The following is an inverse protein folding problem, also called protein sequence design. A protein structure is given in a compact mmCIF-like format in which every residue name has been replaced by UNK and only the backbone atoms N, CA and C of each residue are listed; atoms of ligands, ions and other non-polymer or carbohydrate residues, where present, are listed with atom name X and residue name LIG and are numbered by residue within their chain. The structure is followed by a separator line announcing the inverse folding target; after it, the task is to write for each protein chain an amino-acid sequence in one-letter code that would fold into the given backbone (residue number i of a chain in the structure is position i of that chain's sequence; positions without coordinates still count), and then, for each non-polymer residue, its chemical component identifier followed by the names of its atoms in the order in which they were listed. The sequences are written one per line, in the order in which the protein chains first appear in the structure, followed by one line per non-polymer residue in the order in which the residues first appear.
data_IF_369145945578
#
_entry.id   IF_369145945578
#
_cell.length_a   1.000
_cell.length_b   1.000
_cell.length_c   1.000
_cell.angle_alpha   90.00
_cell.angle_beta   90.00
_cell.angle_gamma   90.00
#
_symmetry.space_group_name_H-M   'P 1'
#
loop_
_entity.id
_entity.type
_entity.pdbx_description
1 polymer ?
#
# COMPACT_ATOMS: atom_id res chain seq x y z
N UNK A 1 0.11 9.72 -9.14
CA UNK A 1 -0.91 8.41 -10.66
C UNK A 1 -1.72 9.50 -11.14
N UNK A 2 -2.91 9.54 -10.73
CA UNK A 2 -4.43 9.76 -11.13
C UNK A 2 -4.09 11.26 -10.91
N UNK A 3 -4.08 11.75 -10.05
CA UNK A 3 -4.02 13.63 -9.44
C UNK A 3 -3.23 14.06 -10.04
N UNK A 4 -1.83 13.33 -11.07
CA UNK A 4 -1.05 14.21 -11.78
C UNK A 4 -1.36 14.25 -13.13
N UNK A 5 -2.11 13.15 -14.01
CA UNK A 5 -2.60 13.06 -15.48
C UNK A 5 -4.14 14.24 -15.06
N UNK A 6 -4.66 14.10 -14.06
CA UNK A 6 -5.96 15.38 -13.81
C UNK A 6 -4.94 16.82 -14.05
N UNK A 7 -3.85 16.77 -13.38
CA UNK A 7 -3.27 18.23 -13.47
C UNK A 7 -2.65 18.23 -14.65
N UNK A 8 -2.24 17.34 -15.22
CA UNK A 8 -1.72 17.58 -16.85
C UNK A 8 -3.16 18.25 -17.55
N UNK A 9 -4.20 17.25 -17.36
CA UNK A 9 -5.11 17.73 -18.19
C UNK A 9 -5.76 19.05 -18.27
N UNK A 10 -5.81 19.52 -16.79
CA UNK A 10 -6.18 20.97 -16.73
C UNK A 10 -4.99 21.99 -17.41
N UNK A 11 -4.13 21.77 -17.50
CA UNK A 11 -3.15 22.51 -18.10
C UNK A 11 -3.22 22.33 -19.61
N UNK A 12 -3.77 21.24 -19.76
CA UNK A 12 -4.15 21.23 -21.29
C UNK A 12 -4.98 22.07 -22.11
N UNK A 13 -6.16 22.14 -21.22
CA UNK A 13 -7.55 22.41 -20.86
C UNK A 13 -7.23 23.81 -20.87
N UNK A 14 -6.17 24.85 -20.50
CA UNK A 14 -5.75 26.04 -20.01
C UNK A 14 -6.80 26.56 -18.47
N UNK A 15 -6.98 25.52 -17.71
CA UNK A 15 -7.71 25.19 -16.49
C UNK A 15 -6.74 25.91 -15.24
N UNK A 16 -7.07 26.66 -14.17
CA UNK A 16 -6.95 26.50 -12.70
C UNK A 16 -6.01 25.22 -12.41
N UNK A 17 -5.61 25.16 -11.61
CA UNK A 17 -4.79 24.41 -10.89
C UNK A 17 -4.01 22.96 -11.94
N UNK A 18 -3.65 23.51 -12.80
CA UNK A 18 -2.67 22.99 -13.91
C UNK A 18 -1.81 22.58 -13.75
N UNK A 19 -0.89 21.56 -13.98
CA UNK A 19 0.86 21.51 -14.35
C UNK A 19 1.28 21.46 -15.58
N UNK A 20 2.22 22.79 -16.16
CA UNK A 20 2.36 22.59 -17.94
C UNK A 20 4.06 21.40 -17.42
N UNK A 21 4.69 21.11 -16.40
CA UNK A 21 5.64 19.95 -16.08
C UNK A 21 5.32 19.11 -16.41
N UNK A 22 3.57 18.99 -15.47
CA UNK A 22 3.18 17.18 -15.31
C UNK A 22 2.51 16.90 -16.95
N UNK A 23 2.17 18.32 -18.00
CA UNK A 23 1.84 17.91 -18.99
C UNK A 23 3.07 17.42 -19.71
N UNK A 24 4.32 18.16 -19.65
CA UNK A 24 5.33 17.21 -20.86
C UNK A 24 5.58 16.15 -20.29
N UNK A 25 5.23 15.53 -19.19
CA UNK A 25 5.78 14.46 -18.63
C UNK A 25 4.78 13.60 -19.15
N UNK A 26 3.34 13.56 -18.94
CA UNK A 26 2.19 12.86 -19.41
C UNK A 26 2.15 12.48 -21.23
N UNK A 27 2.64 13.96 -21.88
CA UNK A 27 3.01 13.89 -23.18
C UNK A 27 4.62 12.96 -24.19
N UNK A 28 4.99 12.86 -22.86
CA UNK A 28 6.49 11.91 -22.82
C UNK A 28 6.02 10.29 -22.64
N UNK A 29 5.23 10.12 -22.02
CA UNK A 29 4.76 8.93 -21.60
C UNK A 29 3.69 8.41 -21.82
N UNK A 30 2.91 8.96 -22.06
CA UNK A 30 1.39 8.43 -22.86
C UNK A 30 1.24 8.99 -24.41
N UNK A 31 1.80 10.04 -24.83
CA UNK A 31 1.84 10.66 -26.02
C UNK A 31 0.69 11.63 -25.84
N UNK A 32 0.17 12.34 -26.92
CA UNK A 32 -0.41 14.10 -26.87
C UNK A 32 -1.60 13.41 -25.77
N UNK A 33 -1.92 14.89 -25.38
CA UNK A 33 -2.83 14.47 -23.87
C UNK A 33 -4.51 14.68 -24.52
N UNK A 34 -4.68 14.78 -25.86
CA UNK A 34 -6.22 14.40 -26.31
C UNK A 34 -6.42 13.17 -26.56
N UNK A 35 -5.37 12.14 -26.50
CA UNK A 35 -5.85 10.70 -26.72
C UNK A 35 -5.52 10.07 -25.26
N UNK A 36 -5.05 10.75 -24.42
CA UNK A 36 -5.20 9.76 -23.21
C UNK A 36 -6.49 8.98 -22.47
N UNK A 37 -7.67 9.61 -22.96
CA UNK A 37 -8.99 9.05 -22.72
C UNK A 37 -9.03 7.60 -23.23
N UNK A 38 -8.68 7.58 -24.66
CA UNK A 38 -9.23 6.36 -25.54
C UNK A 38 -7.70 5.30 -25.06
N UNK A 39 -6.76 6.06 -24.69
CA UNK A 39 -5.71 4.89 -23.82
C UNK A 39 -6.22 4.67 -22.53
N UNK A 40 -7.36 5.06 -21.60
CA UNK A 40 -7.37 4.47 -20.11
C UNK A 40 -9.05 4.14 -19.94
N UNK A 41 -9.80 4.33 -20.74
CA UNK A 41 -11.04 3.94 -21.29
C UNK A 41 -11.38 1.84 -21.50
N UNK A 42 -10.20 1.70 -22.44
CA UNK A 42 -11.03 0.54 -22.80
C UNK A 42 -10.40 -0.47 -21.44
N UNK A 43 -9.44 -0.20 -20.75
CA UNK A 43 -8.63 -0.85 -20.03
C UNK A 43 -8.99 -1.79 -18.75
N UNK A 44 -9.35 -2.73 -18.68
CA UNK A 44 -9.17 -3.89 -17.06
C UNK A 44 -8.31 -3.24 -16.17
N UNK A 45 -6.73 -2.97 -16.47
CA UNK A 45 -6.23 -2.29 -15.67
C UNK A 45 -5.77 -0.92 -15.65
N UNK A 46 -6.69 -0.23 -15.52
CA UNK A 46 -6.76 1.12 -15.40
C UNK A 46 -6.19 2.09 -14.26
N UNK A 47 -6.20 1.20 -12.96
CA UNK A 47 -5.44 1.37 -12.00
C UNK A 47 -4.20 1.48 -12.20
N UNK A 48 -3.51 0.56 -12.79
CA UNK A 48 -2.11 0.19 -12.78
C UNK A 48 -1.76 1.19 -13.94
N UNK A 49 -2.09 1.37 -14.90
CA UNK A 49 -1.73 2.47 -15.78
C UNK A 49 -1.85 4.19 -15.30
N UNK A 50 -2.72 4.46 -14.60
CA UNK A 50 -2.80 5.33 -13.45
C UNK A 50 -1.84 5.64 -12.73
N UNK A 51 -1.66 4.38 -11.69
CA UNK A 51 -0.07 4.39 -10.74
C UNK A 51 0.62 4.46 -11.38
N UNK A 52 0.96 4.44 -12.74
CA UNK A 52 2.80 4.07 -13.52
C UNK A 52 2.93 5.57 -13.70
N UNK A 53 2.10 6.37 -13.13
CA UNK A 53 2.50 8.18 -13.69
C UNK A 53 2.95 8.47 -12.89
N UNK A 54 3.02 7.69 -11.37
CA UNK A 54 3.03 8.30 -10.11
C UNK A 54 4.74 8.74 -9.84
N UNK A 55 5.75 8.00 -10.46
CA UNK A 55 6.95 8.34 -10.76
C UNK A 55 7.67 9.85 -11.25
N UNK A 56 6.63 9.74 -11.96
CA UNK A 56 6.47 11.52 -12.96
C UNK A 56 6.00 12.43 -12.05
N UNK A 57 5.47 12.50 -11.47
CA UNK A 57 5.34 13.15 -10.34
C UNK A 57 5.59 13.32 -8.97
N UNK A 58 6.42 12.60 -9.09
CA UNK A 58 8.21 12.68 -7.83
C UNK A 58 8.69 13.29 -8.38
N UNK A 59 8.81 12.70 -9.69
CA UNK A 59 10.21 13.95 -10.65
C UNK A 59 9.64 15.10 -10.78
N UNK A 60 8.98 15.63 -11.08
CA UNK A 60 8.31 16.99 -10.88
C UNK A 60 8.56 17.86 -9.57
N UNK A 61 8.38 17.35 -8.49
CA UNK A 61 7.71 17.29 -6.98
C UNK A 61 8.87 18.93 -6.70
N UNK A 62 10.30 19.01 -7.06
CA UNK A 62 11.23 19.75 -6.32
C UNK A 62 11.22 20.99 -7.24
N UNK A 63 10.47 20.84 -8.24
CA UNK A 63 10.07 22.29 -9.37
C UNK A 63 8.77 22.71 -10.11
N UNK A 64 7.71 21.74 -9.52
CA UNK A 64 6.57 21.94 -9.34
C UNK A 64 6.00 22.08 -8.52
N UNK A 65 4.84 23.03 -7.97
CA UNK A 65 4.19 23.17 -6.89
C UNK A 65 3.13 22.48 -6.57
N UNK A 66 2.54 22.20 -7.85
CA UNK A 66 1.40 21.44 -8.15
C UNK A 66 1.82 19.79 -7.51
N UNK A 67 2.65 19.58 -8.56
CA UNK A 67 3.56 17.71 -8.23
C UNK A 67 3.65 18.23 -6.50
N UNK A 68 4.33 18.49 -6.24
CA UNK A 68 4.74 19.05 -4.86
C UNK A 68 3.14 18.55 -3.69
N UNK A 69 2.47 19.74 -4.05
CA UNK A 69 1.19 19.35 -3.47
C UNK A 69 0.33 18.25 -3.47
N UNK A 70 0.53 17.34 -4.44
CA UNK A 70 -0.08 16.05 -4.92
C UNK A 70 0.51 15.03 -4.27
N UNK A 71 2.13 15.34 -3.48
CA UNK A 71 2.55 14.17 -3.09
C UNK A 71 2.41 14.48 -1.29
N UNK A 72 2.44 15.45 -0.59
CA UNK A 72 1.77 15.98 0.07
C UNK A 72 0.72 15.56 0.88
N UNK A 73 -0.14 15.78 -0.27
CA UNK A 73 -1.48 15.24 0.08
C UNK A 73 -1.88 13.62 0.54
N UNK A 74 -0.99 13.07 -0.50
CA UNK A 74 -0.72 11.36 -0.36
C UNK A 74 -0.12 10.88 0.88
N UNK A 75 0.94 11.73 1.24
CA UNK A 75 1.70 11.74 2.52
C UNK A 75 0.54 11.94 3.78
N UNK A 76 -0.34 12.93 3.19
CA UNK A 76 -1.18 13.07 4.61
C UNK A 76 -2.30 11.87 5.04
N UNK A 77 -2.81 11.57 3.50
CA UNK A 77 -3.75 10.28 3.40
C UNK A 77 -3.12 9.12 3.87
N UNK A 78 -1.54 8.91 4.17
CA UNK A 78 -1.30 7.36 4.12
C UNK A 78 -0.90 7.76 6.02
N UNK A 79 -0.74 8.96 6.36
CA UNK A 79 -0.42 8.86 7.81
C UNK A 79 -1.32 8.71 8.38
N UNK A 80 -2.72 9.77 8.11
CA UNK A 80 -4.15 9.26 8.27
C UNK A 80 -4.68 8.08 8.45
N UNK A 81 -4.47 7.20 7.07
CA UNK A 81 -4.69 5.36 7.41
C UNK A 81 -4.08 4.77 8.54
N UNK A 82 -2.67 5.22 8.98
CA UNK A 82 -2.20 4.89 9.61
C UNK A 82 -2.25 5.01 11.14
N UNK A 83 -2.98 5.96 11.28
CA UNK A 83 -3.29 6.80 12.57
C UNK A 83 -4.90 6.30 13.13
N UNK A 84 -5.93 6.38 11.95
CA UNK A 84 -7.17 5.41 12.14
C UNK A 84 -6.73 3.86 12.95
N UNK A 85 -5.88 3.45 12.38
CA UNK A 85 -5.66 2.05 12.80
C UNK A 85 -4.76 2.14 13.96
N UNK A 86 -3.71 2.62 14.31
CA UNK A 86 -2.82 2.91 15.53
C UNK A 86 -3.34 2.87 17.12
N UNK A 87 -3.15 1.57 17.81
CA UNK A 87 -3.53 1.45 18.90
C UNK A 87 -2.81 3.26 19.77
N UNK A 88 -3.81 3.81 20.66
CA UNK A 88 -3.79 4.62 21.23
C UNK A 88 -2.36 4.79 22.21
N UNK A 89 -1.67 5.36 22.94
CA UNK A 89 -0.31 5.12 23.67
C UNK A 89 -1.04 5.00 25.00
N UNK A 90 -0.26 3.94 25.96
CA UNK A 90 -0.96 2.99 26.97
C UNK A 90 -1.98 1.98 26.32
N UNK A 91 -1.48 1.25 25.55
CA UNK A 91 -2.47 0.42 25.03
C UNK A 91 -2.01 -1.37 25.48
N UNK A 92 -0.62 -0.94 25.51
CA UNK A 92 0.32 -1.90 25.94
C UNK A 92 1.63 -1.99 26.57
N UNK A 93 2.43 -2.84 26.86
CA UNK A 93 3.76 -2.37 27.27
C UNK A 93 4.90 -2.41 25.79
N UNK A 94 4.28 -2.85 24.55
CA UNK A 94 5.19 -2.24 23.52
C UNK A 94 4.62 -1.31 22.23
N UNK A 95 5.59 -0.41 22.49
CA UNK A 95 5.27 0.82 21.52
C UNK A 95 4.95 0.45 20.55
N UNK A 96 4.04 1.09 19.55
CA UNK A 96 3.52 1.30 18.71
C UNK A 96 4.38 1.22 17.19
N UNK A 97 4.72 0.42 16.69
CA UNK A 97 5.58 0.12 15.49
C UNK A 97 4.78 0.45 13.93
N UNK A 98 4.92 1.16 12.92
CA UNK A 98 4.06 1.47 11.47
C UNK A 98 5.60 1.16 10.53
N UNK A 99 4.94 0.38 9.87
CA UNK A 99 6.11 -0.07 8.76
C UNK A 99 5.13 0.28 7.76
N UNK A 100 6.37 1.01 6.47
CA UNK A 100 6.18 1.51 5.39
C UNK A 100 6.20 0.16 4.28
N UNK A 101 5.04 0.32 3.56
CA UNK A 101 5.53 -1.65 2.79
C UNK A 101 4.87 -1.02 1.13
N UNK A 102 5.12 -1.37 -0.03
CA UNK A 102 4.98 -1.61 -1.14
C UNK A 102 6.22 -0.79 -2.12
N UNK A 103 5.89 -0.37 -3.53
CA UNK A 103 6.50 0.34 -4.27
C UNK A 103 6.57 1.75 -4.79
N UNK A 104 5.66 2.11 -4.13
CA UNK A 104 5.01 3.43 -4.05
C UNK A 104 6.67 4.08 -3.00
N UNK A 105 7.16 3.61 -1.84
CA UNK A 105 8.42 4.81 -0.87
C UNK A 105 9.32 4.37 -1.42
N UNK A 106 9.41 3.68 -2.23
CA UNK A 106 10.77 3.83 -3.19
C UNK A 106 10.91 5.19 -4.14
N UNK A 107 9.74 6.49 -4.13
CA UNK A 107 9.86 7.22 -4.86
C UNK A 107 11.03 7.95 -4.03
N UNK A 108 11.51 7.72 -2.91
CA UNK A 108 12.42 8.58 -1.94
C UNK A 108 12.15 9.93 -1.31
N UNK A 109 13.09 11.16 -1.00
CA UNK A 109 12.16 12.17 -0.13
C UNK A 109 11.09 12.73 -0.72
N UNK A 110 10.94 13.21 -1.98
CA UNK A 110 9.94 13.84 -2.44
C UNK A 110 8.71 13.31 -1.82
N UNK A 111 8.22 11.57 -1.39
CA UNK A 111 7.15 11.32 -0.94
C UNK A 111 7.30 11.14 0.80
N UNK A 112 8.76 10.69 0.75
CA UNK A 112 9.13 10.27 2.54
C UNK A 112 9.25 11.15 3.63
N UNK A 113 9.73 12.63 2.96
CA UNK A 113 9.80 13.51 3.73
C UNK A 113 8.57 14.38 4.32
N UNK A 114 7.36 13.89 3.45
CA UNK A 114 6.37 14.90 3.58
C UNK A 114 5.71 13.88 4.72
N UNK A 115 5.59 12.90 4.73
CA UNK A 115 5.25 10.89 4.92
C UNK A 115 5.72 11.27 6.58
N UNK A 116 7.15 11.59 6.60
CA UNK A 116 7.96 11.52 8.19
C UNK A 116 7.51 12.53 9.31
N UNK A 117 6.73 13.72 8.63
CA UNK A 117 6.52 14.63 8.91
C UNK A 117 5.14 14.29 9.64
N UNK A 118 4.17 13.95 8.38
CA UNK A 118 2.65 13.95 9.20
C UNK A 118 2.42 12.60 10.02
N UNK A 119 3.25 11.39 9.71
CA UNK A 119 3.41 10.91 11.06
C UNK A 119 3.99 11.21 12.43
N UNK A 120 4.52 11.75 12.16
CA UNK A 120 5.47 12.93 13.63
C UNK A 120 4.12 13.68 14.03
N UNK A 121 3.45 14.04 13.53
CA UNK A 121 2.55 14.60 13.76
C UNK A 121 1.34 14.27 14.42
N UNK A 122 1.13 13.09 13.57
CA UNK A 122 -0.47 12.29 13.98
C UNK A 122 -0.27 10.92 14.77
N UNK A 123 0.98 10.83 15.42
CA UNK A 123 1.49 9.57 15.40
C UNK A 123 2.57 10.12 16.17
N UNK A 124 3.09 10.87 16.80
CA UNK A 124 3.40 11.29 18.03
C UNK A 124 4.28 9.86 19.36
N UNK A 125 3.77 8.59 19.47
CA UNK A 125 4.05 7.72 20.21
C UNK A 125 4.25 6.67 19.18
N UNK A 126 3.95 6.65 17.93
CA UNK A 126 4.59 5.14 16.88
C UNK A 126 6.09 5.35 16.36
N UNK A 127 6.42 4.30 16.29
CA UNK A 127 8.07 4.12 15.28
C UNK A 127 7.93 3.82 13.86
N UNK A 128 8.28 4.92 13.60
CA UNK A 128 8.29 4.17 12.10
C UNK A 128 9.81 2.96 12.30
N UNK A 129 9.29 1.90 11.59
CA UNK A 129 10.43 0.63 11.30
C UNK A 129 10.36 0.10 9.93
N UNK A 130 11.47 -0.31 9.57
CA UNK A 130 11.53 -1.19 7.74
C UNK A 130 10.42 -2.30 8.31
N UNK A 131 10.10 -2.57 7.20
CA UNK A 131 9.01 -3.85 7.17
C UNK A 131 10.22 -4.83 7.14
N UNK A 132 8.97 -5.98 8.29
CA UNK A 132 10.31 -7.08 8.63
C UNK A 132 10.39 -8.45 7.53
N UNK A 133 9.96 -7.87 6.43
CA UNK A 133 10.24 -9.18 5.66
C UNK A 133 9.42 -8.52 4.32
N UNK A 134 9.83 -9.51 3.28
CA UNK A 134 8.67 -9.71 2.14
C UNK A 134 7.10 -10.65 2.51
N UNK A 135 5.88 -10.09 1.83
CA UNK A 135 4.94 -11.00 2.44
C UNK A 135 4.69 -12.01 1.78
N UNK A 136 5.31 -12.99 1.51
CA UNK A 136 5.35 -14.51 1.13
C UNK A 136 6.34 -14.77 2.68
N UNK A 137 7.11 -14.39 3.52
CA UNK A 137 7.44 -14.75 4.45
C UNK A 137 6.96 -14.52 5.15
N UNK A 138 5.69 -13.96 5.75
CA UNK A 138 4.02 -13.74 6.46
C UNK A 138 3.36 -14.91 6.11
N UNK A 139 3.28 -15.03 4.84
CA UNK A 139 2.35 -16.16 4.84
C UNK A 139 2.90 -17.46 4.84
N UNK A 140 4.40 -17.75 5.13
CA UNK A 140 4.84 -18.95 5.81
C UNK A 140 5.06 -18.65 7.23
N UNK A 141 4.80 -18.07 7.45
CA UNK A 141 5.00 -17.56 8.99
C UNK A 141 3.22 -18.43 9.73
N UNK A 142 2.64 -17.31 9.26
CA UNK A 142 0.91 -17.40 9.39
C UNK A 142 0.74 -19.14 8.72
N UNK A 143 0.90 -19.76 7.93
CA UNK A 143 0.66 -21.72 7.73
C UNK A 143 1.18 -22.39 8.54
N UNK A 144 3.00 -21.94 9.01
CA UNK A 144 3.10 -22.32 9.98
C UNK A 144 2.64 -22.66 11.20
N UNK A 145 2.50 -21.54 11.81
CA UNK A 145 1.57 -21.15 13.26
C UNK A 145 0.59 -22.13 12.85
N UNK A 146 -0.11 -21.92 12.04
CA UNK A 146 -1.70 -22.75 11.77
C UNK A 146 -1.38 -24.54 11.42
N UNK A 147 -0.53 -24.62 10.86
CA UNK A 147 0.20 -26.16 11.04
C UNK A 147 0.12 -26.83 12.49
N UNK A 148 1.16 -25.80 12.96
CA UNK A 148 1.35 -26.38 14.86
C UNK A 148 0.45 -25.84 15.56
N UNK A 149 -0.92 -25.19 15.45
CA UNK A 149 -1.30 -24.81 16.61
C UNK A 149 -1.15 -23.21 17.30
N UNK A 150 -0.09 -22.95 16.97
CA UNK A 150 0.26 -21.99 17.22
C UNK A 150 0.31 -20.41 16.72
N UNK A 151 -1.22 -20.06 16.28
CA UNK A 151 -1.54 -19.18 15.79
C UNK A 151 -2.17 -18.17 16.86
N UNK A 152 -1.59 -17.06 17.07
CA UNK A 152 -1.74 -15.95 18.04
C UNK A 152 -2.72 -14.66 17.46
N UNK A 153 -3.02 -15.16 16.22
CA UNK A 153 -3.85 -14.31 15.60
C UNK A 153 -5.78 -14.65 16.22
N UNK A 154 -5.97 -13.05 16.57
CA UNK A 154 -7.59 -13.62 16.73
C UNK A 154 -8.57 -14.26 15.51
N UNK A 155 -9.37 -15.41 15.89
CA UNK A 155 -10.37 -15.41 14.74
C UNK A 155 -11.17 -14.86 14.91
N UNK A 156 -11.85 -14.40 13.14
CA UNK A 156 -13.04 -13.90 13.39
C UNK A 156 -14.22 -14.02 12.74
N UNK A 157 -15.05 -14.22 13.03
CA UNK A 157 -16.02 -15.06 12.24
C UNK A 157 -16.72 -14.75 10.64
N UNK A 158 -16.03 -13.43 10.40
CA UNK A 158 -16.43 -13.25 9.11
C UNK A 158 -15.22 -13.04 8.02
N UNK A 159 -13.88 -13.65 9.01
CA UNK A 159 -12.74 -13.72 7.94
C UNK A 159 -12.33 -14.95 7.57
N UNK A 160 -11.78 -15.50 6.07
CA UNK A 160 -11.56 -16.66 6.04
C UNK A 160 -10.96 -17.81 6.75
N UNK A 161 -11.73 -18.70 6.87
CA UNK A 161 -11.73 -20.21 7.71
C UNK A 161 -11.01 -21.31 7.05
N UNK A 162 -10.26 -21.77 7.29
CA UNK A 162 -9.64 -23.39 6.62
C UNK A 162 -10.23 -23.82 7.43
N UNK A 163 -11.35 -24.82 7.38
CA UNK A 163 -11.70 -26.15 8.66
C UNK A 163 -10.65 -27.54 8.11
N UNK A 164 -10.36 -27.66 9.48
CA UNK A 164 -9.08 -28.53 9.44
C UNK A 164 -9.76 -29.77 9.42
N UNK A 165 -11.22 -30.07 8.83
CA UNK A 165 -11.67 -31.25 9.10
C UNK A 165 -11.45 -32.32 8.00
N UNK A 166 -10.20 -33.18 8.66
CA UNK A 166 -9.63 -34.13 7.43
C UNK A 166 -8.26 -34.79 8.15
N UNK A 167 -7.57 -33.81 8.98
CA UNK A 167 -6.05 -34.10 9.23
C UNK A 167 -6.12 -35.33 10.45
N UNK A 168 -7.18 -35.03 11.01
CA UNK A 168 -7.47 -36.02 12.63
C UNK A 168 -7.96 -37.22 12.27
N UNK A 169 -8.48 -37.86 10.70
CA UNK A 169 -8.69 -38.86 10.30
C UNK A 169 -7.78 -40.24 9.93
N UNK A 170 -6.59 -40.07 9.74
CA UNK A 170 -5.63 -40.99 8.95
C UNK A 170 -4.65 -42.04 10.53
N UNK A 171 -4.81 -41.23 11.87
CA UNK A 171 -3.75 -41.52 12.91
C UNK A 171 -4.54 -43.14 13.68
N UNK A 172 -5.56 -43.25 13.38
CA UNK A 172 -6.22 -44.14 14.29
C UNK A 172 -6.74 -45.56 13.30
N UNK A 173 -6.36 -45.80 12.10
CA UNK A 173 -6.56 -46.97 11.33
C UNK A 173 -5.18 -47.69 11.04
N UNK A 174 -4.47 -47.80 11.93
CA UNK A 174 -3.06 -48.74 11.92
C UNK A 174 -2.94 -49.63 13.26
N UNK A 175 -3.56 -50.05 13.88
CA UNK A 175 -3.45 -50.90 14.95
C UNK A 175 -4.60 -51.75 15.55
N UNK A 176 -4.33 -52.81 14.69
CA UNK A 176 -5.32 -54.48 15.03
C UNK A 176 -4.40 -55.52 14.44
N UNK A 177 -3.20 -56.18 15.13
CA UNK A 177 -2.48 -57.54 14.86
C UNK A 177 -3.43 -58.36 14.90
N UNK A 178 -3.50 -59.45 13.87
CA UNK A 178 -3.47 -60.81 13.50
C UNK A 178 -3.32 -61.65 15.44
N UNK A 179 -3.31 -62.77 15.31
CA UNK A 179 -3.99 -63.64 16.26
C UNK A 179 -5.01 -64.01 17.48
N UNK A 180 -5.83 -65.40 16.51
CA UNK A 180 -5.80 -66.34 17.27
C UNK A 180 -6.46 -67.39 16.46
#
# INVERSE_FOLDING_TARGET
GRAGLDAAMRAHDGRRGGSRALLGRLEAVFGPAPGLPALLYPRTDRPAVLASFAPEVAGCAAHDPVAEGILRDAAGHIAEAAAAVCPTAGAGDGGCEVALTGGLFRMGEPLLVPLHEELARLLPHARAVPGSGDPLIGSLRIARALATGGLLLPHHPTLLSIPLSGLDQQTTAGVTEQGS
#
